data_IF_677143829310
#
_entry.id   IF_677143829310
#
_cell.length_a   1.000
_cell.length_b   1.000
_cell.length_c   1.000
_cell.angle_alpha   90.00
_cell.angle_beta   90.00
_cell.angle_gamma   90.00
#
_symmetry.space_group_name_H-M   'P 1'
#
loop_
_entity.id
_entity.type
_entity.pdbx_description
1 polymer ?
#
# COMPACT_ATOMS: atom_id res chain seq x y z
N UNK A 1 43.15 -36.48 -17.64
CA UNK A 1 43.78 -34.84 -16.66
C UNK A 1 43.06 -33.81 -17.34
N UNK A 2 43.09 -33.10 -18.84
CA UNK A 2 42.68 -32.23 -19.43
C UNK A 2 41.35 -31.79 -19.08
N UNK A 3 40.92 -32.85 -19.23
CA UNK A 3 39.42 -32.32 -19.27
C UNK A 3 38.71 -31.79 -18.29
N UNK A 4 38.95 -33.10 -17.09
CA UNK A 4 38.51 -32.82 -15.20
C UNK A 4 38.28 -31.17 -14.94
N UNK A 5 39.58 -30.57 -15.32
CA UNK A 5 39.64 -28.94 -15.32
C UNK A 5 38.83 -28.38 -15.99
N UNK A 6 38.52 -28.39 -16.57
CA UNK A 6 37.59 -27.63 -17.78
C UNK A 6 36.14 -27.45 -17.27
N UNK A 7 35.75 -28.83 -16.56
CA UNK A 7 34.16 -29.29 -15.91
C UNK A 7 34.04 -28.53 -14.44
N UNK A 8 35.26 -28.83 -13.42
CA UNK A 8 35.54 -27.55 -12.58
C UNK A 8 35.14 -26.01 -13.10
N UNK A 9 35.72 -26.00 -13.55
CA UNK A 9 35.61 -24.05 -13.96
C UNK A 9 34.28 -23.59 -14.78
N UNK A 10 34.07 -24.53 -15.52
CA UNK A 10 32.10 -24.59 -15.84
C UNK A 10 31.32 -24.61 -14.80
N UNK A 11 31.35 -25.93 -13.76
CA UNK A 11 30.75 -25.90 -12.65
C UNK A 11 30.77 -24.51 -12.02
N UNK A 12 32.29 -23.95 -11.27
CA UNK A 12 32.02 -22.57 -10.47
C UNK A 12 31.38 -21.12 -11.16
N UNK A 13 31.49 -21.35 -12.50
CA UNK A 13 31.26 -20.21 -13.65
C UNK A 13 28.89 -19.90 -13.44
N UNK A 14 28.90 -21.32 -13.20
CA UNK A 14 27.33 -21.32 -13.35
C UNK A 14 26.63 -21.26 -11.94
N UNK A 15 27.93 -21.43 -10.52
CA UNK A 15 27.02 -21.25 -9.37
C UNK A 15 27.36 -19.36 -9.11
N UNK A 16 28.09 -18.93 -9.83
CA UNK A 16 28.53 -17.37 -10.18
C UNK A 16 27.53 -16.72 -10.81
N UNK A 17 26.58 -17.30 -11.42
CA UNK A 17 25.71 -16.84 -12.56
C UNK A 17 24.17 -17.00 -11.40
N UNK A 18 24.11 -17.99 -10.71
CA UNK A 18 22.73 -18.05 -9.78
C UNK A 18 22.52 -17.16 -8.63
N UNK A 19 24.01 -15.96 -8.39
CA UNK A 19 23.70 -15.70 -6.75
C UNK A 19 23.26 -13.90 -7.33
N UNK A 20 23.53 -13.62 -8.63
CA UNK A 20 23.05 -12.55 -8.78
C UNK A 20 21.51 -11.94 -8.78
N UNK A 21 20.64 -12.98 -9.00
CA UNK A 21 19.34 -12.58 -9.04
C UNK A 21 18.74 -11.74 -7.94
N UNK A 22 18.53 -12.34 -6.57
CA UNK A 22 17.92 -12.07 -5.14
C UNK A 22 17.67 -10.31 -4.90
N UNK A 23 19.27 -10.07 -5.34
CA UNK A 23 19.22 -8.13 -5.01
C UNK A 23 18.57 -7.37 -5.92
N UNK A 24 18.40 -8.19 -7.45
CA UNK A 24 17.41 -7.24 -8.34
C UNK A 24 16.01 -6.70 -7.73
N UNK A 25 15.11 -7.53 -7.34
CA UNK A 25 13.47 -7.62 -6.39
C UNK A 25 13.25 -6.76 -5.55
N UNK A 26 14.75 -6.15 -4.40
CA UNK A 26 14.94 -5.20 -3.75
C UNK A 26 14.50 -3.83 -4.12
N UNK A 27 15.00 -3.79 -5.02
CA UNK A 27 15.54 -2.56 -5.31
C UNK A 27 14.93 -1.64 -6.30
N UNK A 28 13.71 -2.44 -6.99
CA UNK A 28 12.88 -2.51 -7.94
C UNK A 28 11.53 -1.34 -7.45
N UNK A 29 11.20 -1.48 -5.79
CA UNK A 29 9.62 -1.50 -5.34
C UNK A 29 9.72 -0.13 -5.04
N UNK A 30 8.27 0.43 -5.85
CA UNK A 30 8.61 1.96 -5.44
C UNK A 30 8.18 2.22 -4.66
N UNK A 31 8.56 3.65 -3.77
CA UNK A 31 8.11 4.02 -2.48
C UNK A 31 6.99 3.86 -2.20
N UNK A 32 6.13 3.18 -0.95
CA UNK A 32 4.84 2.78 -0.81
C UNK A 32 3.88 4.12 -0.25
N UNK A 33 2.99 4.72 -1.17
CA UNK A 33 1.86 5.32 -0.96
C UNK A 33 1.69 5.21 0.37
N UNK A 34 2.18 5.84 1.46
CA UNK A 34 1.65 6.01 2.87
C UNK A 34 0.02 6.54 3.74
N UNK A 35 -0.57 6.93 2.29
CA UNK A 35 -1.53 7.63 2.43
C UNK A 35 -2.76 6.64 2.75
N UNK A 36 -3.73 6.80 3.56
CA UNK A 36 -5.07 5.85 3.81
C UNK A 36 -5.89 5.58 2.77
N UNK A 37 -6.13 4.71 1.79
CA UNK A 37 -6.87 4.42 0.80
C UNK A 37 -8.27 4.18 1.95
N UNK A 38 -9.35 5.23 1.22
CA UNK A 38 -10.88 5.64 2.10
C UNK A 38 -11.52 3.86 1.82
N UNK A 39 -11.07 3.48 -0.30
CA UNK A 39 -11.90 2.79 -0.20
C UNK A 39 -11.99 1.44 0.23
N UNK A 40 -10.55 0.96 0.77
CA UNK A 40 -10.17 -0.20 1.51
C UNK A 40 -9.35 -0.25 2.71
N UNK A 41 -9.68 0.81 3.50
CA UNK A 41 -8.93 0.74 4.88
C UNK A 41 -9.90 0.14 6.00
N UNK A 42 -9.24 -0.40 6.79
CA UNK A 42 -10.12 -1.05 7.93
C UNK A 42 -11.05 0.32 8.56
N UNK A 43 -11.35 -0.47 9.75
CA UNK A 43 -12.36 0.92 10.66
C UNK A 43 -10.90 1.43 11.46
N UNK A 44 -9.76 0.43 11.95
CA UNK A 44 -8.46 0.52 12.66
C UNK A 44 -8.01 1.68 12.06
N UNK A 45 -7.47 1.41 10.52
CA UNK A 45 -6.79 2.45 10.00
C UNK A 45 -7.44 3.57 10.25
N UNK A 46 -8.57 3.62 9.60
CA UNK A 46 -8.88 4.74 9.67
C UNK A 46 -9.08 6.05 10.68
N UNK A 47 -8.87 4.74 11.63
CA UNK A 47 -9.27 5.65 13.34
C UNK A 47 -7.49 6.34 13.27
N UNK A 48 -6.62 5.99 12.26
CA UNK A 48 -5.56 6.37 13.08
C UNK A 48 -5.79 7.62 11.98
N UNK A 49 -6.05 8.56 11.23
CA UNK A 49 -6.60 10.02 10.82
C UNK A 49 -7.06 10.72 11.76
N UNK A 50 -6.37 11.70 11.98
CA UNK A 50 -6.58 12.56 13.25
C UNK A 50 -8.14 13.04 12.97
N UNK A 51 -8.82 13.14 14.20
CA UNK A 51 -10.29 13.51 14.68
C UNK A 51 -11.31 12.46 13.52
N UNK A 52 -10.41 11.00 13.63
CA UNK A 52 -11.60 10.09 13.11
C UNK A 52 -11.66 8.90 14.24
N UNK A 53 -12.95 9.16 15.14
CA UNK A 53 -12.58 8.44 15.82
C UNK A 53 -13.88 6.73 15.16
N UNK A 54 -14.11 6.18 16.01
CA UNK A 54 -14.52 4.65 15.93
C UNK A 54 -15.96 5.00 14.83
N UNK A 55 -16.69 5.49 15.41
CA UNK A 55 -17.92 6.07 14.75
C UNK A 55 -17.82 6.41 13.68
N UNK A 56 -16.94 7.46 13.25
CA UNK A 56 -16.70 8.23 11.92
C UNK A 56 -16.11 6.93 10.72
N UNK A 57 -15.22 5.96 10.96
CA UNK A 57 -14.15 5.62 10.57
C UNK A 57 -15.33 3.92 10.30
N UNK A 58 -16.57 3.52 11.24
CA UNK A 58 -17.31 2.77 11.14
C UNK A 58 -18.55 3.60 9.95
N UNK A 59 -18.96 4.53 10.20
CA UNK A 59 -19.96 5.36 9.06
C UNK A 59 -18.98 5.32 7.47
N UNK A 60 -17.73 5.81 7.50
CA UNK A 60 -17.18 5.48 6.65
C UNK A 60 -17.45 4.02 5.41
N UNK A 61 -16.96 3.14 6.29
CA UNK A 61 -16.86 1.61 6.21
C UNK A 61 -18.05 1.45 5.77
N UNK A 62 -19.16 1.62 6.55
CA UNK A 62 -21.14 1.51 5.79
C UNK A 62 -21.07 2.14 4.50
N UNK A 63 -20.76 3.46 4.17
CA UNK A 63 -21.35 4.24 3.42
C UNK A 63 -20.71 3.37 2.11
N UNK A 64 -19.10 3.19 1.90
CA UNK A 64 -18.62 2.43 0.81
C UNK A 64 -19.38 1.46 0.32
N UNK A 65 -19.95 1.00 1.36
CA UNK A 65 -20.33 -0.85 1.81
C UNK A 65 -21.55 -0.51 1.00
N UNK A 66 -22.88 0.46 1.30
CA UNK A 66 -24.10 0.77 0.61
C UNK A 66 -24.06 1.65 -0.53
N UNK A 67 -23.37 2.43 -0.76
CA UNK A 67 -23.18 3.53 -2.23
C UNK A 67 -22.17 2.88 -3.01
N UNK A 68 -20.82 2.18 -2.91
CA UNK A 68 -20.18 1.84 -3.26
C UNK A 68 -18.76 2.70 -3.03
N UNK A 69 -17.75 2.48 -3.96
CA UNK A 69 -16.03 3.37 -3.50
C UNK A 69 -16.39 4.79 -3.90
N UNK A 70 -15.44 5.55 -2.99
CA UNK A 70 -15.77 6.51 -3.43
C UNK A 70 -14.92 7.03 -4.67
N UNK A 71 -15.54 7.89 -5.37
CA UNK A 71 -15.14 8.11 -6.59
C UNK A 71 -13.57 9.07 -6.66
N UNK A 72 -13.78 10.10 -5.56
CA UNK A 72 -12.80 11.24 -5.40
C UNK A 72 -12.85 11.12 -3.89
N UNK A 73 -11.10 11.84 -2.82
CA UNK A 73 -10.98 11.50 -1.69
C UNK A 73 -12.11 12.50 -1.25
N UNK A 74 -12.79 13.56 -1.78
CA UNK A 74 -12.99 14.76 -1.24
C UNK A 74 -14.78 14.27 -1.06
N UNK A 75 -15.25 13.20 -1.55
CA UNK A 75 -16.51 12.65 -1.43
C UNK A 75 -16.79 12.07 -0.27
N UNK A 76 -15.52 11.94 0.51
CA UNK A 76 -16.11 11.37 2.08
C UNK A 76 -16.76 12.30 2.75
N UNK A 77 -16.90 13.48 2.33
CA UNK A 77 -17.74 14.73 3.01
C UNK A 77 -19.04 14.19 2.94
N UNK A 78 -19.47 13.31 1.84
CA UNK A 78 -20.87 12.66 2.06
C UNK A 78 -21.26 11.91 3.35
N UNK A 79 -20.10 11.66 4.14
CA UNK A 79 -20.63 10.81 5.44
C UNK A 79 -21.07 11.34 6.18
N UNK A 80 -22.09 10.88 6.82
CA UNK A 80 -22.74 11.48 7.96
C UNK A 80 -21.68 11.93 8.72
N UNK A 81 -21.65 12.77 9.62
CA UNK A 81 -21.11 13.67 10.57
C UNK A 81 -19.89 14.09 9.81
N UNK A 82 -19.00 13.99 9.07
CA UNK A 82 -18.24 14.59 8.20
C UNK A 82 -18.25 15.78 7.94
N UNK A 83 -17.68 16.63 8.34
CA UNK A 83 -17.18 18.17 8.04
C UNK A 83 -16.62 18.61 7.03
N UNK A 84 -16.88 20.09 6.41
CA UNK A 84 -15.67 20.72 5.62
C UNK A 84 -14.14 20.70 6.34
N UNK A 85 -14.47 21.13 7.65
CA UNK A 85 -13.15 21.55 8.65
C UNK A 85 -12.21 19.86 8.99
N UNK A 86 -13.10 18.85 9.18
CA UNK A 86 -13.03 17.73 9.27
C UNK A 86 -12.21 17.36 8.46
N UNK A 87 -12.77 17.28 7.27
CA UNK A 87 -12.02 16.88 5.82
C UNK A 87 -10.87 17.35 5.51
N UNK A 88 -10.46 18.62 5.46
CA UNK A 88 -9.30 19.25 5.17
C UNK A 88 -8.39 18.98 6.50
N UNK A 89 -8.97 18.24 7.21
CA UNK A 89 -7.44 17.93 8.70
C UNK A 89 -6.46 16.88 8.03
N UNK A 90 -7.75 15.88 7.01
CA UNK A 90 -7.28 14.81 6.64
C UNK A 90 -6.96 14.53 5.33
N UNK A 91 -7.23 15.62 4.41
CA UNK A 91 -6.90 15.80 3.15
C UNK A 91 -5.87 15.07 2.59
N UNK A 92 -4.91 15.79 3.26
CA UNK A 92 -3.64 15.15 3.10
C UNK A 92 -2.61 13.72 2.94
N UNK A 93 -3.86 13.32 4.06
CA UNK A 93 -3.38 11.75 4.58
C UNK A 93 -4.45 10.75 3.72
N UNK A 94 -5.08 11.05 3.11
CA UNK A 94 -5.97 9.75 1.96
C UNK A 94 -5.79 9.98 1.06
N UNK A 95 -6.19 8.92 0.14
CA UNK A 95 -6.54 8.78 -0.93
C UNK A 95 -7.48 7.71 -1.56
N UNK A 96 -8.19 7.57 -2.65
CA UNK A 96 -8.84 6.41 -3.23
C UNK A 96 -7.85 5.75 -4.06
#
# INVERSE_FOLDING_TARGET
MKTFRLHIISLVLILAASFVQPARSFAAQPPSDQRININTATVEELMQLPGIGPTYAARIVEHRRRHGAFKRPQDVIIVRGMSANRYRRIAHLIRI
#
